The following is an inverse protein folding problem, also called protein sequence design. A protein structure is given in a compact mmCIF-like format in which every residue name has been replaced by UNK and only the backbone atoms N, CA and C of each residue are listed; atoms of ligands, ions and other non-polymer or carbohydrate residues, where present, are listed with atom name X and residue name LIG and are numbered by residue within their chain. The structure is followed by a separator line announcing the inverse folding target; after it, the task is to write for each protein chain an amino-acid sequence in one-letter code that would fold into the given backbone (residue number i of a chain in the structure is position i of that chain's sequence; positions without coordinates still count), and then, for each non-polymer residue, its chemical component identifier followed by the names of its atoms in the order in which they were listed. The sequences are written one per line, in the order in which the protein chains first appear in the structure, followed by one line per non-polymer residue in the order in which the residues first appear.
data_IF_937711551297
#
_entry.id   IF_937711551297
#
_cell.length_a   1.000
_cell.length_b   1.000
_cell.length_c   1.000
_cell.angle_alpha   90.00
_cell.angle_beta   90.00
_cell.angle_gamma   90.00
#
_symmetry.space_group_name_H-M   'P 1'
#
loop_
_entity.id
_entity.type
_entity.pdbx_description
1 polymer ?
#
# COMPACT_ATOMS: atom_id res chain seq x y z
N UNK A 1 -22.95 4.35 -12.70
CA UNK A 1 -22.40 3.61 -13.08
C UNK A 1 -20.74 3.13 -12.28
N UNK A 2 -20.85 2.54 -12.23
CA UNK A 2 -19.21 2.27 -10.92
C UNK A 2 -17.96 2.15 -12.29
N UNK A 3 -17.61 3.20 -12.39
CA UNK A 3 -15.73 3.10 -13.17
C UNK A 3 -15.04 2.09 -12.69
N UNK A 4 -15.05 1.25 -14.11
CA UNK A 4 -14.11 0.42 -13.87
C UNK A 4 -12.52 0.84 -13.32
N UNK A 5 -12.19 0.57 -12.10
CA UNK A 5 -10.92 1.12 -11.80
C UNK A 5 -9.26 0.10 -12.57
N UNK A 6 -9.60 0.83 -14.05
CA UNK A 6 -8.50 0.35 -15.23
C UNK A 6 -7.12 0.87 -14.28
N UNK A 7 -6.11 -0.18 -14.25
CA UNK A 7 -4.78 0.45 -13.94
C UNK A 7 -4.42 1.17 -14.66
N UNK A 8 -3.94 2.51 -14.43
CA UNK A 8 -2.93 2.98 -15.31
C UNK A 8 -1.69 2.63 -15.73
N UNK A 9 -1.27 2.78 -17.02
CA UNK A 9 0.32 1.73 -17.46
C UNK A 9 0.97 2.95 -17.95
N UNK A 10 2.15 3.01 -17.12
CA UNK A 10 3.27 3.72 -17.77
C UNK A 10 3.88 3.16 -19.00
N UNK A 11 4.11 1.72 -19.59
CA UNK A 11 4.67 1.12 -20.46
C UNK A 11 5.52 0.50 -19.70
N UNK A 12 6.31 1.07 -18.77
CA UNK A 12 7.46 0.85 -17.66
C UNK A 12 7.61 0.07 -17.10
N UNK A 13 8.88 -0.52 -16.54
CA UNK A 13 8.70 -1.54 -15.09
C UNK A 13 9.86 -1.67 -14.86
N UNK A 14 10.09 -1.78 -12.85
CA UNK A 14 10.53 -1.67 -12.20
C UNK A 14 11.02 -3.26 -11.74
N UNK A 15 11.82 -4.35 -11.88
CA UNK A 15 11.74 -5.55 -11.45
C UNK A 15 12.86 -5.56 -10.03
N UNK A 16 12.44 -5.98 -9.19
CA UNK A 16 13.23 -5.92 -8.02
C UNK A 16 13.68 -7.33 -7.91
N UNK A 17 14.77 -7.49 -7.09
CA UNK A 17 15.63 -9.09 -6.39
C UNK A 17 14.62 -9.83 -6.05
N UNK A 18 14.23 -9.50 -5.17
CA UNK A 18 12.47 -10.46 -4.75
C UNK A 18 11.44 -11.38 -5.77
N UNK A 19 11.69 -10.94 -7.34
CA UNK A 19 11.18 -11.20 -8.46
C UNK A 19 9.85 -10.41 -8.31
N UNK A 20 9.52 -9.02 -7.80
CA UNK A 20 8.84 -8.51 -7.77
C UNK A 20 8.66 -7.35 -9.19
N UNK A 21 7.08 -7.29 -9.36
CA UNK A 21 7.34 -6.40 -11.08
C UNK A 21 6.12 -4.84 -10.84
N UNK A 22 7.14 -3.85 -10.91
CA UNK A 22 5.79 -2.33 -10.59
C UNK A 22 6.15 -1.62 -11.87
N UNK A 23 4.84 -0.84 -12.07
CA UNK A 23 5.24 0.33 -13.06
C UNK A 23 6.18 1.34 -12.44
N UNK A 24 6.60 2.10 -13.19
CA UNK A 24 7.05 3.15 -12.66
C UNK A 24 6.53 4.34 -12.67
N UNK A 25 6.75 4.48 -11.16
CA UNK A 25 5.51 5.87 -10.93
C UNK A 25 6.71 6.98 -10.84
N UNK A 26 6.17 8.22 -11.44
CA UNK A 26 6.51 9.52 -11.66
C UNK A 26 5.47 10.03 -11.38
N UNK A 27 5.57 11.01 -10.46
CA UNK A 27 4.18 12.42 -10.63
C UNK A 27 3.40 11.81 -8.95
N UNK A 28 3.21 10.57 -8.58
CA UNK A 28 2.80 9.83 -7.52
C UNK A 28 3.16 10.46 -6.34
N UNK A 29 4.75 10.97 -6.16
CA UNK A 29 5.43 10.93 -4.85
C UNK A 29 5.72 9.96 -4.42
N UNK A 30 6.96 9.85 -3.00
CA UNK A 30 7.42 8.38 -2.87
C UNK A 30 6.89 8.55 -0.92
N UNK A 31 5.77 8.72 -0.82
CA UNK A 31 5.33 8.13 1.11
C UNK A 31 6.05 7.47 1.48
N UNK A 32 6.33 6.50 1.24
CA UNK A 32 7.79 5.43 2.24
C UNK A 32 8.94 6.47 2.08
N UNK A 33 8.94 7.60 1.79
CA UNK A 33 10.40 7.92 2.38
C UNK A 33 9.38 9.41 3.26
N UNK A 34 8.49 9.38 3.74
CA UNK A 34 8.37 10.93 4.36
C UNK A 34 8.93 10.23 5.90
N UNK A 35 9.28 10.90 6.43
CA UNK A 35 9.27 10.96 7.99
C UNK A 35 7.88 10.95 8.71
N UNK A 36 7.18 9.59 8.68
CA UNK A 36 5.68 9.40 8.89
C UNK A 36 5.74 9.63 10.79
N UNK A 37 6.35 9.24 11.42
CA UNK A 37 6.72 10.03 13.07
C UNK A 37 6.53 11.26 12.87
N UNK A 38 7.52 12.46 12.55
CA UNK A 38 7.20 13.21 12.32
C UNK A 38 6.21 14.07 12.02
N UNK A 39 5.94 13.68 11.18
CA UNK A 39 4.18 14.01 10.35
C UNK A 39 3.28 13.54 11.02
N UNK A 40 3.00 12.21 12.07
CA UNK A 40 2.24 11.62 12.67
C UNK A 40 2.09 12.21 14.05
N UNK A 41 3.14 12.85 14.68
CA UNK A 41 2.90 13.84 15.96
C UNK A 41 3.14 15.33 15.82
N UNK A 42 3.45 15.84 14.35
CA UNK A 42 2.55 16.93 14.11
C UNK A 42 1.84 17.64 14.11
N UNK A 43 0.83 16.50 13.30
CA UNK A 43 -0.68 16.35 12.89
C UNK A 43 -1.47 15.57 13.96
N UNK A 44 -0.98 15.41 14.73
CA UNK A 44 -1.41 14.15 15.99
C UNK A 44 -2.50 13.20 15.55
N UNK A 45 -1.75 12.97 14.07
CA UNK A 45 -2.25 11.92 13.40
C UNK A 45 -1.46 10.31 13.77
N UNK A 46 -2.30 9.67 14.40
CA UNK A 46 -2.09 8.16 15.32
C UNK A 46 -1.94 7.35 14.18
N UNK A 47 -2.62 7.10 12.84
CA UNK A 47 -2.72 6.52 11.92
C UNK A 47 -0.98 6.47 11.43
N UNK A 48 -0.90 7.92 10.96
CA UNK A 48 0.46 8.19 10.26
C UNK A 48 1.88 7.23 11.28
N UNK A 49 1.76 7.77 12.64
CA UNK A 49 2.57 7.12 14.33
C UNK A 49 2.37 6.00 13.79
N UNK A 50 1.57 4.97 13.82
CA UNK A 50 1.27 3.81 13.72
C UNK A 50 1.99 2.51 12.49
N UNK A 51 2.21 3.64 11.33
CA UNK A 51 2.60 3.17 10.36
C UNK A 51 4.10 3.33 10.37
N UNK A 52 4.75 4.14 11.05
CA UNK A 52 5.84 4.50 11.10
C UNK A 52 6.59 3.53 11.90
N UNK A 53 5.66 3.25 13.23
CA UNK A 53 5.83 1.98 14.10
C UNK A 53 5.82 0.92 13.20
N UNK A 54 5.04 0.59 12.60
CA UNK A 54 5.03 -0.82 11.74
C UNK A 54 6.15 -0.74 10.76
N UNK A 55 6.33 0.22 10.31
CA UNK A 55 8.08 0.31 9.33
C UNK A 55 9.05 -0.06 10.10
N UNK A 56 9.38 0.13 11.40
CA UNK A 56 10.08 0.44 12.21
C UNK A 56 10.20 -1.29 12.62
N UNK A 57 9.45 -1.88 13.46
CA UNK A 57 9.39 -2.83 14.07
C UNK A 57 8.87 -4.31 13.48
N UNK A 58 8.10 -4.08 12.30
CA UNK A 58 7.24 -5.25 11.18
C UNK A 58 5.57 -5.38 12.59
N UNK A 59 5.69 -4.91 13.49
CA UNK A 59 4.27 -5.35 14.27
C UNK A 59 3.56 -5.38 13.09
N UNK A 60 2.66 -6.40 13.53
CA UNK A 60 1.14 -6.03 12.52
C UNK A 60 0.25 -5.50 13.52
N UNK A 61 0.47 -5.07 14.96
CA UNK A 61 -0.37 -4.81 16.05
C UNK A 61 -0.98 -3.28 15.50
N UNK A 62 0.74 -2.82 14.94
CA UNK A 62 0.68 -1.11 14.33
C UNK A 62 -0.62 -0.42 13.33
N UNK A 63 -0.49 -2.13 12.10
CA UNK A 63 -1.27 -1.71 11.19
C UNK A 63 -2.67 -1.65 11.46
N UNK A 64 -3.26 -2.67 12.52
CA UNK A 64 -4.42 -3.00 12.98
C UNK A 64 -4.94 -1.72 13.66
N UNK A 65 -4.18 -0.99 14.88
CA UNK A 65 -4.18 0.14 15.00
C UNK A 65 -4.39 1.31 14.37
N UNK A 66 -3.96 1.62 13.14
CA UNK A 66 -3.92 2.65 12.36
C UNK A 66 -5.22 2.19 11.48
N UNK A 67 -5.62 1.00 10.94
CA UNK A 67 -7.09 1.11 10.56
C UNK A 67 -7.93 1.15 11.85
N UNK A 68 -7.84 0.71 13.05
CA UNK A 68 -9.27 0.51 13.71
C UNK A 68 -9.68 2.39 14.07
N UNK A 69 -8.46 3.10 13.87
CA UNK A 69 -9.15 4.75 13.92
C UNK A 69 -9.78 5.12 13.01
N UNK A 70 -10.27 4.14 11.84
CA UNK A 70 -10.94 4.52 10.78
C UNK A 70 -12.84 4.26 11.13
N UNK A 71 -12.72 3.80 12.29
CA UNK A 71 -14.06 3.41 12.45
C UNK A 71 -15.10 2.26 11.84
N UNK A 72 -14.14 1.50 10.64
CA UNK A 72 -14.80 0.89 9.73
C UNK A 72 -14.79 -0.45 9.42
N UNK A 73 -16.09 -1.00 9.89
CA UNK A 73 -16.77 -2.29 9.10
C UNK A 73 -16.48 -1.83 7.17
N UNK A 74 -15.34 -2.11 6.41
CA UNK A 74 -15.35 -2.76 5.61
C UNK A 74 -16.84 -2.90 5.05
N UNK A 75 -16.62 -1.67 4.27
CA UNK A 75 -19.01 -2.11 3.62
C UNK A 75 -17.88 -3.44 2.26
N UNK A 76 -19.04 -3.97 2.13
CA UNK A 76 -19.06 -5.05 0.91
C UNK A 76 -18.70 -4.18 -0.46
N UNK A 77 -18.58 -3.27 -1.24
CA UNK A 77 -18.37 -2.35 -1.87
C UNK A 77 -16.38 -1.97 -1.97
N UNK A 78 -16.17 -1.79 -1.33
CA UNK A 78 -15.14 -1.73 -1.02
C UNK A 78 -14.24 -2.75 -0.87
N UNK A 79 -15.08 -4.05 -0.40
CA UNK A 79 -14.66 -5.14 -0.34
C UNK A 79 -13.94 -5.92 -2.19
N UNK A 80 -15.18 -5.51 -2.49
CA UNK A 80 -15.77 -5.71 -4.05
C UNK A 80 -14.62 -5.20 -4.83
N UNK A 81 -14.18 -3.49 -4.70
CA UNK A 81 -12.82 -2.91 -5.41
C UNK A 81 -11.93 -3.14 -5.33
N UNK A 82 -11.60 -3.21 -3.78
CA UNK A 82 -10.31 -4.07 -3.67
C UNK A 82 -9.68 -5.70 -3.99
N UNK A 83 -10.85 -6.38 -4.22
CA UNK A 83 -11.52 -8.12 -5.32
C UNK A 83 -10.82 -7.33 -6.37
N UNK A 84 -11.48 -6.60 -7.27
CA UNK A 84 -11.32 -5.95 -8.78
C UNK A 84 -9.91 -5.58 -8.94
N UNK A 85 -9.38 -4.84 -7.93
CA UNK A 85 -8.18 -4.46 -7.89
C UNK A 85 -7.07 -5.36 -8.11
N UNK A 86 -7.36 -6.80 -7.32
CA UNK A 86 -6.38 -7.77 -6.99
C UNK A 86 -6.13 -8.25 -8.70
N UNK A 87 -7.36 -8.58 -8.77
CA UNK A 87 -7.56 -9.55 -10.44
C UNK A 87 -7.10 -8.24 -11.14
N UNK A 88 -7.30 -7.17 -11.80
CA UNK A 88 -6.56 -6.25 -12.37
C UNK A 88 -4.97 -6.20 -12.16
N UNK A 89 -4.09 -6.23 -11.19
CA UNK A 89 -3.04 -6.60 -11.05
C UNK A 89 -2.26 -7.67 -11.07
N UNK A 90 -3.42 -8.79 -11.12
CA UNK A 90 -2.70 -10.28 -11.33
C UNK A 90 -2.70 -10.23 -13.33
N UNK A 91 -3.72 -9.99 -13.44
CA UNK A 91 -3.97 -9.52 -15.35
C UNK A 91 -2.53 -9.11 -15.75
N UNK A 92 -1.77 -7.95 -14.72
CA UNK A 92 -0.44 -7.59 -15.53
C UNK A 92 1.01 -7.61 -15.30
N UNK A 93 0.80 -8.48 -14.21
CA UNK A 93 2.13 -8.45 -13.38
C UNK A 93 2.25 -10.01 -12.87
N UNK A 94 1.29 -10.99 -13.22
CA UNK A 94 1.33 -12.34 -12.54
C UNK A 94 0.56 -12.37 -11.01
N UNK A 95 0.04 -13.06 -10.54
CA UNK A 95 -0.73 -13.86 -9.34
C UNK A 95 0.13 -13.70 -8.28
N UNK A 96 -0.56 -12.91 -7.46
CA UNK A 96 0.16 -13.18 -5.99
C UNK A 96 1.76 -12.26 -6.28
N UNK A 97 1.69 -10.95 -7.07
CA UNK A 97 2.87 -10.54 -7.20
C UNK A 97 2.85 -9.49 -6.36
N UNK A 98 2.21 -8.79 -5.40
CA UNK A 98 1.65 -8.35 -4.24
C UNK A 98 2.96 -8.75 -3.20
N UNK A 99 2.94 -10.19 -3.37
CA UNK A 99 3.48 -10.79 -2.13
C UNK A 99 4.66 -11.41 -2.19
N UNK A 100 5.23 -10.75 -3.48
CA UNK A 100 6.68 -10.72 -3.70
C UNK A 100 7.18 -9.35 -3.40
N UNK A 101 6.50 -7.99 -3.32
CA UNK A 101 6.87 -6.64 -3.03
C UNK A 101 7.56 -6.74 -1.72
N UNK A 102 8.59 -6.44 -1.68
CA UNK A 102 9.82 -5.77 -0.70
C UNK A 102 9.24 -5.48 0.29
N UNK A 103 10.25 -6.44 1.34
CA UNK A 103 9.65 -6.05 2.73
C UNK A 103 9.98 -4.74 2.96
N UNK A 104 9.22 -3.88 3.76
CA UNK A 104 9.49 -2.55 4.46
C UNK A 104 10.87 -2.69 4.98
N UNK A 105 11.93 -1.30 4.33
CA UNK A 105 12.94 -1.90 4.81
C UNK A 105 13.43 -2.14 6.66
N UNK A 106 13.84 -3.24 6.41
CA UNK A 106 14.46 -3.75 7.95
C UNK A 106 15.79 -3.79 7.72
N UNK A 107 16.29 -2.08 8.00
CA UNK A 107 17.64 -1.89 8.13
C UNK A 107 17.66 -2.08 9.32
#
# INVERSE_FOLDING_TARGET
MTEEAKIKDSGERRKFESGAVRDISEGKGRFDLLPLDVLGTANQDNRLTNISNYQKTNDQTYLYAAMSAINYRMDYALIERIAKHFENGAKKYDENNWRKGLRANVT
#
